data_IF_942043157078
#
_entry.id   IF_942043157078
#
_cell.length_a   1.000
_cell.length_b   1.000
_cell.length_c   1.000
_cell.angle_alpha   90.00
_cell.angle_beta   90.00
_cell.angle_gamma   90.00
#
_symmetry.space_group_name_H-M   'P 1'
#
loop_
_entity.id
_entity.type
_entity.pdbx_description
1 polymer ?
#
# COMPACT_ATOMS: atom_id res chain seq x y z
N UNK A 1 -8.64 59.49 -37.76
CA UNK A 1 -7.76 57.89 -37.71
C UNK A 1 -8.06 57.80 -36.31
N UNK A 2 -8.74 56.63 -35.56
CA UNK A 2 -9.10 56.00 -34.87
C UNK A 2 -8.61 54.69 -34.92
N UNK A 3 -7.25 54.68 -33.51
CA UNK A 3 -6.55 53.54 -33.64
C UNK A 3 -7.63 52.06 -32.72
N UNK A 4 -8.02 51.36 -33.42
CA UNK A 4 -8.67 50.00 -32.74
C UNK A 4 -7.58 49.12 -31.74
N UNK A 5 -8.04 48.95 -29.92
CA UNK A 5 -7.02 48.11 -29.86
C UNK A 5 -7.57 46.83 -29.63
N UNK A 6 -6.11 46.12 -30.40
CA UNK A 6 -6.19 44.87 -29.98
C UNK A 6 -6.74 44.13 -28.28
N UNK A 7 -7.39 43.28 -28.78
CA UNK A 7 -8.06 42.51 -27.25
C UNK A 7 -7.33 41.03 -27.07
N UNK A 8 -6.14 41.01 -26.50
CA UNK A 8 -5.29 40.17 -25.87
C UNK A 8 -6.10 39.42 -25.14
N UNK A 9 -6.28 37.82 -25.74
CA UNK A 9 -6.86 36.89 -25.18
C UNK A 9 -6.28 36.54 -24.46
N UNK A 10 -6.26 36.63 -22.68
CA UNK A 10 -5.26 36.05 -21.82
C UNK A 10 -6.08 34.11 -21.49
N UNK A 11 -4.98 33.62 -22.32
CA UNK A 11 -5.43 32.12 -22.31
C UNK A 11 -4.86 31.58 -20.38
N UNK A 12 -5.51 31.65 -19.93
CA UNK A 12 -5.46 31.59 -18.68
C UNK A 12 -5.36 29.55 -18.96
N UNK A 13 -3.82 28.79 -18.87
CA UNK A 13 -3.94 27.66 -18.53
C UNK A 13 -4.25 27.20 -17.30
N UNK A 14 -5.56 26.80 -17.18
CA UNK A 14 -5.90 25.86 -16.19
C UNK A 14 -4.81 25.09 -15.38
N UNK A 15 -4.27 25.43 -14.11
CA UNK A 15 -3.20 24.18 -13.63
C UNK A 15 -3.48 22.97 -13.59
N UNK A 16 -2.61 22.41 -14.85
CA UNK A 16 -2.56 20.98 -14.44
C UNK A 16 -2.41 20.17 -13.62
N UNK A 17 -3.47 19.84 -12.82
CA UNK A 17 -3.48 18.92 -11.66
C UNK A 17 -2.33 18.13 -11.53
N UNK A 18 -1.61 17.59 -11.66
CA UNK A 18 -0.74 16.57 -11.97
C UNK A 18 -1.78 15.31 -11.19
N UNK A 19 -1.80 14.25 -12.13
CA UNK A 19 -2.54 13.32 -11.35
C UNK A 19 -2.13 12.59 -9.87
N UNK A 20 -2.80 12.08 -9.06
CA UNK A 20 -2.33 11.57 -7.69
C UNK A 20 -1.48 10.69 -7.85
N UNK A 21 -0.49 10.17 -7.45
CA UNK A 21 0.26 9.11 -7.06
C UNK A 21 -0.31 8.26 -6.11
N UNK A 22 -0.66 7.08 -6.41
CA UNK A 22 -0.98 5.82 -5.49
C UNK A 22 -0.49 4.79 -5.79
N UNK A 23 0.43 4.18 -4.57
CA UNK A 23 1.26 2.89 -4.50
C UNK A 23 0.27 2.29 -3.74
N UNK A 24 -0.27 0.71 -4.51
CA UNK A 24 -0.84 -0.51 -4.18
C UNK A 24 0.47 -1.09 -3.65
N UNK A 25 0.22 -2.08 -2.12
CA UNK A 25 1.73 -2.24 -1.64
C UNK A 25 1.10 -4.01 -1.59
N UNK A 26 1.35 -5.09 -1.85
CA UNK A 26 1.71 -6.39 -1.28
C UNK A 26 2.32 -6.98 -0.36
N UNK A 27 2.05 -7.10 0.55
CA UNK A 27 2.86 -7.73 1.92
C UNK A 27 2.49 -9.28 2.35
N UNK A 28 3.94 -9.89 2.19
CA UNK A 28 4.19 -11.01 2.71
C UNK A 28 4.68 -12.34 2.16
N UNK A 29 4.77 -13.15 2.52
CA UNK A 29 5.57 -14.50 2.15
C UNK A 29 4.95 -15.27 0.97
N UNK A 30 5.39 -15.13 -0.06
CA UNK A 30 5.35 -16.62 -1.27
C UNK A 30 5.16 -18.30 -0.62
N UNK A 31 4.27 -18.73 -1.16
CA UNK A 31 4.19 -20.08 -0.55
C UNK A 31 3.99 -20.10 1.03
N UNK A 32 3.12 -19.73 1.31
CA UNK A 32 2.56 -19.49 2.86
C UNK A 32 1.49 -19.47 2.86
N UNK A 33 0.33 -20.13 1.99
CA UNK A 33 -1.01 -20.06 1.87
C UNK A 33 -1.62 -18.67 2.06
N UNK A 34 -2.31 -18.46 3.29
CA UNK A 34 -2.95 -17.48 3.45
C UNK A 34 -1.74 -15.91 3.39
N UNK A 35 -0.77 -16.25 3.85
CA UNK A 35 0.65 -15.15 4.23
C UNK A 35 0.77 -14.66 3.30
N UNK A 36 0.46 -15.71 1.71
CA UNK A 36 1.01 -15.42 0.29
C UNK A 36 0.02 -14.38 -0.06
N UNK A 37 -0.72 -13.62 0.37
CA UNK A 37 -2.19 -12.84 -0.04
C UNK A 37 -1.67 -11.63 -0.60
N UNK A 38 -0.69 -10.90 -0.41
CA UNK A 38 0.08 -9.79 -0.60
C UNK A 38 0.43 -10.11 -2.03
N UNK A 39 1.35 -10.64 -2.24
CA UNK A 39 2.23 -10.89 -3.12
C UNK A 39 1.62 -11.64 -4.35
N UNK A 40 0.57 -12.64 -4.17
CA UNK A 40 -0.23 -13.23 -4.84
C UNK A 40 -1.42 -12.22 -5.40
N UNK A 41 -1.68 -11.39 -4.91
CA UNK A 41 -2.79 -10.40 -4.73
C UNK A 41 -2.29 -9.21 -6.04
N UNK A 42 -1.33 -8.93 -5.64
CA UNK A 42 -0.23 -7.68 -6.18
C UNK A 42 -0.04 -8.35 -8.02
N UNK A 43 0.00 -9.72 -7.94
CA UNK A 43 0.54 -10.33 -9.05
C UNK A 43 -1.12 -10.24 -10.13
N UNK A 44 -2.10 -10.20 -9.41
CA UNK A 44 -3.52 -10.06 -10.07
C UNK A 44 -3.66 -8.72 -10.39
N UNK A 45 -3.23 -8.00 -9.51
CA UNK A 45 -3.68 -6.16 -9.78
C UNK A 45 -3.14 -5.87 -10.97
N UNK A 46 -1.83 -5.96 -11.47
CA UNK A 46 -0.91 -5.89 -12.03
C UNK A 46 -1.74 -6.44 -13.78
N UNK A 47 -2.09 -7.08 -13.73
CA UNK A 47 -3.19 -7.30 -15.40
C UNK A 47 -4.61 -6.98 -15.24
N UNK A 48 -4.23 -5.85 -14.48
CA UNK A 48 -5.95 -5.17 -14.54
C UNK A 48 -5.10 -3.73 -14.64
N UNK A 49 -6.47 -2.78 -15.54
CA UNK A 49 -6.24 -1.51 -15.76
C UNK A 49 -6.85 -0.32 -14.71
N UNK A 50 -5.38 0.57 -14.57
CA UNK A 50 -5.61 1.04 -13.28
C UNK A 50 -5.57 2.43 -13.84
N UNK A 51 -6.61 3.81 -13.01
CA UNK A 51 -6.52 5.06 -13.57
C UNK A 51 -4.87 5.57 -12.99
N UNK A 52 -4.65 6.65 -14.03
CA UNK A 52 -3.23 6.99 -14.01
C UNK A 52 -3.03 7.61 -12.89
N UNK A 53 -1.40 7.25 -12.37
CA UNK A 53 -0.98 7.53 -11.24
C UNK A 53 -1.05 6.22 -10.54
N UNK A 54 -1.75 5.39 -10.36
CA UNK A 54 -1.85 4.12 -9.57
C UNK A 54 -0.31 3.27 -9.88
N UNK A 55 0.01 3.09 -9.29
CA UNK A 55 1.37 1.57 -9.08
C UNK A 55 0.95 0.63 -7.94
N UNK A 56 1.28 -0.45 -8.79
CA UNK A 56 1.21 -1.93 -8.25
C UNK A 56 2.28 -2.83 -7.79
N UNK A 57 2.73 -2.80 -6.97
CA UNK A 57 4.13 -3.90 -6.25
C UNK A 57 3.74 -4.41 -5.33
N UNK A 58 4.83 -5.81 -5.57
CA UNK A 58 5.34 -7.06 -4.60
C UNK A 58 5.74 -6.25 -3.75
N UNK A 59 5.92 -5.93 -2.38
CA UNK A 59 6.74 -5.73 -1.43
C UNK A 59 6.95 -6.30 -0.28
N UNK A 60 7.06 -7.58 -0.77
CA UNK A 60 7.45 -9.24 -0.20
C UNK A 60 9.04 -8.93 -0.24
N UNK A 61 9.60 -7.99 0.17
CA UNK A 61 11.15 -8.07 0.53
C UNK A 61 11.47 -6.95 1.54
N UNK A 62 12.46 -6.75 2.67
CA UNK A 62 13.31 -6.11 3.50
C UNK A 62 12.36 -4.77 3.53
N UNK A 63 11.99 -4.39 4.77
CA UNK A 63 11.39 -3.25 5.01
C UNK A 63 12.23 -1.76 4.54
N UNK A 64 13.71 -2.08 4.55
CA UNK A 64 15.20 -1.13 4.01
C UNK A 64 14.72 -1.16 2.46
N UNK A 65 15.17 -2.38 2.09
CA UNK A 65 14.92 -1.57 0.53
C UNK A 65 13.62 -0.96 0.13
N UNK A 66 12.32 -1.42 0.46
CA UNK A 66 11.15 -0.47 0.32
C UNK A 66 11.18 1.17 0.78
N UNK A 67 12.45 1.20 1.83
CA UNK A 67 12.49 2.64 2.05
C UNK A 67 13.41 3.49 1.22
N UNK A 68 14.36 2.71 0.73
CA UNK A 68 15.35 3.23 -0.63
C UNK A 68 14.45 2.96 -1.69
N UNK A 69 13.46 1.84 -2.22
CA UNK A 69 12.83 2.47 -3.17
C UNK A 69 11.90 3.90 -3.37
N UNK A 70 11.44 3.76 -2.28
CA UNK A 70 10.30 4.94 -2.13
C UNK A 70 11.16 6.31 -2.31
N UNK A 71 12.54 6.47 -1.50
CA UNK A 71 13.26 7.73 -2.01
C UNK A 71 13.33 7.90 -3.10
N UNK A 72 13.80 7.22 -4.20
CA UNK A 72 14.47 7.12 -5.27
C UNK A 72 13.52 7.71 -6.27
N UNK A 73 11.95 7.55 -6.33
CA UNK A 73 10.99 7.58 -6.69
C UNK A 73 10.36 9.30 -6.51
N UNK A 74 9.76 9.78 -7.40
CA UNK A 74 8.82 10.86 -6.38
C UNK A 74 7.70 10.55 -6.12
N UNK A 75 7.00 11.36 -5.04
CA UNK A 75 6.70 10.66 -3.57
C UNK A 75 5.01 10.39 -4.03
N UNK A 76 4.63 9.53 -3.12
CA UNK A 76 3.72 8.89 -3.28
C UNK A 76 2.32 9.79 -2.31
N UNK A 77 1.36 10.09 -2.77
CA UNK A 77 0.62 11.01 -1.60
C UNK A 77 -0.31 9.83 -1.05
N UNK A 78 -0.86 8.58 -1.46
CA UNK A 78 -1.13 7.74 -0.57
C UNK A 78 -0.54 6.46 -1.15
N UNK A 79 -0.48 5.16 0.47
CA UNK A 79 0.10 3.93 0.47
C UNK A 79 -1.11 3.21 0.63
N UNK A 80 -1.31 2.31 -0.21
CA UNK A 80 -2.67 0.89 0.23
C UNK A 80 -1.94 0.09 0.41
N UNK A 81 -1.79 -0.56 1.75
CA UNK A 81 -1.18 -1.96 1.85
C UNK A 81 -2.11 -3.07 2.15
N UNK A 82 -1.89 -4.10 1.46
CA UNK A 82 -2.72 -5.59 1.53
C UNK A 82 -1.74 -6.41 2.02
N UNK A 83 -2.42 -7.13 3.19
CA UNK A 83 -1.21 -8.50 3.49
C UNK A 83 -2.52 -9.41 4.44
N UNK A 84 -1.83 -10.59 4.33
CA UNK A 84 -2.42 -12.14 5.21
C UNK A 84 -1.89 -11.71 6.27
N UNK A 85 -2.27 -11.79 7.62
CA UNK A 85 -1.80 -11.78 8.63
C UNK A 85 -2.38 -12.79 9.71
N UNK A 86 -1.38 -12.90 11.16
CA UNK A 86 -1.90 -13.73 11.64
C UNK A 86 -1.81 -12.73 13.20
N UNK A 87 -2.68 -12.72 13.81
CA UNK A 87 -2.84 -11.68 14.90
C UNK A 87 -4.06 -12.69 16.00
N UNK A 88 -4.40 -13.78 16.17
CA UNK A 88 -5.26 -14.03 16.65
C UNK A 88 -6.52 -13.97 16.47
N UNK A 89 -7.10 -13.19 15.56
CA UNK A 89 -8.67 -12.84 15.34
C UNK A 89 -9.56 -13.90 14.38
N UNK A 90 -10.66 -13.55 14.33
CA UNK A 90 -11.43 -14.25 13.56
C UNK A 90 -10.82 -14.56 12.34
N UNK A 91 -10.71 -15.89 11.99
CA UNK A 91 -10.18 -16.34 10.68
C UNK A 91 -10.62 -16.20 9.45
N UNK A 92 -10.20 -15.63 8.39
CA UNK A 92 -10.59 -15.34 7.06
C UNK A 92 -11.68 -13.70 7.25
N UNK A 93 -11.48 -13.03 7.82
CA UNK A 93 -12.06 -12.10 7.84
C UNK A 93 -11.14 -10.98 7.53
N UNK A 94 -11.23 -10.30 6.69
CA UNK A 94 -11.44 -8.72 6.46
C UNK A 94 -11.23 -7.22 7.48
N UNK A 95 -10.19 -7.00 7.61
CA UNK A 95 -9.76 -5.73 8.53
C UNK A 95 -9.41 -4.69 7.91
N UNK A 96 -10.10 -3.43 7.92
CA UNK A 96 -9.69 -2.16 6.87
C UNK A 96 -9.20 -1.18 7.75
N UNK A 97 -8.20 -0.35 7.89
CA UNK A 97 -8.11 1.13 8.63
C UNK A 97 -7.52 1.35 8.35
N UNK A 98 -6.92 2.74 8.90
CA UNK A 98 -6.16 4.08 8.34
C UNK A 98 -4.51 3.36 9.37
N UNK A 99 -3.61 3.57 8.44
CA UNK A 99 -2.15 4.05 9.52
C UNK A 99 -2.32 5.25 10.63
N UNK A 100 -2.00 5.31 11.48
CA UNK A 100 -2.31 6.28 12.60
C UNK A 100 -0.81 6.65 13.09
N UNK A 101 0.29 6.07 12.32
CA UNK A 101 1.66 6.76 12.72
C UNK A 101 2.03 6.32 14.00
N UNK A 102 1.07 5.94 14.96
CA UNK A 102 1.91 5.91 16.40
C UNK A 102 2.68 5.03 16.36
N UNK A 103 4.22 5.89 17.07
CA UNK A 103 4.97 4.20 17.17
C UNK A 103 4.84 3.93 18.76
N UNK A 104 5.07 2.90 18.26
CA UNK A 104 5.65 2.04 20.41
C UNK A 104 7.01 2.54 20.64
N UNK A 105 7.30 2.02 22.24
CA UNK A 105 7.85 2.29 22.64
C UNK A 105 9.85 2.32 22.16
N UNK A 106 10.83 2.51 22.32
CA UNK A 106 11.94 2.25 21.38
C UNK A 106 12.35 0.74 21.29
N UNK A 107 12.40 0.27 22.84
CA UNK A 107 12.71 -0.69 22.25
C UNK A 107 12.24 -2.06 21.48
N UNK A 108 10.67 -2.07 21.13
CA UNK A 108 9.85 -2.36 20.83
C UNK A 108 10.15 -1.60 18.74
N UNK A 109 10.66 -0.67 18.68
CA UNK A 109 11.06 -0.20 17.81
C UNK A 109 12.91 -0.77 17.29
N UNK A 110 13.73 -0.96 18.06
CA UNK A 110 14.81 -1.93 17.66
C UNK A 110 14.47 -3.13 17.30
N UNK A 111 13.90 -3.86 18.21
CA UNK A 111 13.10 -5.51 17.79
C UNK A 111 13.05 -4.91 16.61
N UNK A 112 12.15 -4.31 15.91
CA UNK A 112 11.77 -4.20 14.60
C UNK A 112 13.07 -4.09 14.08
N UNK A 113 13.85 -2.94 14.54
CA UNK A 113 14.70 -3.18 13.08
C UNK A 113 15.53 -3.97 12.78
N UNK A 114 15.83 -4.81 14.39
CA UNK A 114 16.70 -6.24 14.06
C UNK A 114 16.23 -7.20 13.46
N UNK A 115 14.67 -7.59 13.24
CA UNK A 115 14.19 -8.41 13.01
C UNK A 115 14.39 -7.45 10.98
N UNK A 116 13.87 -6.80 10.75
CA UNK A 116 14.16 -6.68 9.29
C UNK A 116 15.23 -6.18 8.98
N UNK A 117 16.55 -6.28 9.70
CA UNK A 117 18.15 -6.92 9.57
C UNK A 117 18.35 -8.33 9.10
N UNK A 118 17.11 -9.08 9.61
CA UNK A 118 17.37 -10.23 9.62
C UNK A 118 16.90 -11.08 7.94
N UNK A 119 15.89 -10.29 7.66
CA UNK A 119 15.02 -10.39 6.59
C UNK A 119 13.68 -10.84 6.77
N UNK A 120 13.10 -10.28 8.00
CA UNK A 120 11.84 -10.99 8.18
C UNK A 120 10.81 -9.93 7.38
N UNK A 121 9.48 -10.52 6.72
CA UNK A 121 9.27 -9.44 5.88
C UNK A 121 7.73 -9.66 6.38
N UNK A 122 7.48 -8.60 7.11
CA UNK A 122 6.22 -8.11 8.21
C UNK A 122 5.93 -6.62 7.39
N UNK A 123 4.24 -6.59 7.84
CA UNK A 123 3.45 -5.44 7.52
C UNK A 123 3.66 -4.75 8.88
N UNK A 124 4.01 -5.16 9.88
CA UNK A 124 4.42 -4.28 11.12
C UNK A 124 5.93 -3.60 11.04
N UNK A 125 6.63 -4.18 10.52
CA UNK A 125 7.91 -3.89 10.37
C UNK A 125 8.13 -2.86 9.38
N UNK A 126 7.16 -2.91 8.36
CA UNK A 126 7.46 -1.76 6.81
C UNK A 126 6.48 -0.61 7.61
N UNK A 127 5.87 -0.98 8.40
CA UNK A 127 4.87 0.11 8.81
C UNK A 127 5.52 0.99 10.01
N UNK A 128 6.25 0.26 11.25
CA UNK A 128 6.64 1.25 12.76
C UNK A 128 8.01 1.54 12.01
N UNK A 129 9.30 1.12 10.93
CA UNK A 129 10.33 1.40 10.60
C UNK A 129 10.10 2.32 9.68
N UNK A 130 9.24 2.10 8.79
CA UNK A 130 9.05 3.24 7.63
C UNK A 130 8.11 4.80 8.31
N UNK A 131 7.57 4.48 9.64
CA UNK A 131 6.86 5.75 9.88
C UNK A 131 8.19 6.17 10.88
N UNK A 132 8.97 5.52 11.76
CA UNK A 132 10.11 6.03 12.51
C UNK A 132 11.15 7.11 11.91
N UNK A 133 11.29 6.51 10.46
CA UNK A 133 12.36 7.09 9.28
C UNK A 133 11.65 8.03 8.23
N UNK A 134 10.44 8.60 8.77
CA UNK A 134 9.12 9.03 7.80
C UNK A 134 9.09 9.00 6.37
N UNK A 135 9.31 7.70 5.89
CA UNK A 135 9.45 7.28 4.70
C UNK A 135 8.11 7.18 3.84
N UNK A 136 7.49 6.52 4.73
CA UNK A 136 5.74 6.33 4.26
C UNK A 136 4.91 7.67 4.17
N UNK A 137 4.29 7.81 3.25
CA UNK A 137 3.32 8.88 2.91
C UNK A 137 2.24 9.34 4.25
N UNK A 138 1.74 10.36 4.30
CA UNK A 138 0.63 10.69 5.38
C UNK A 138 -0.27 9.83 5.32
N UNK A 139 -0.56 9.41 4.03
CA UNK A 139 -2.27 8.75 3.72
C UNK A 139 -2.11 7.13 3.75
N UNK A 140 -2.03 6.02 4.80
CA UNK A 140 -1.68 4.99 4.53
C UNK A 140 -3.00 4.27 5.12
N UNK A 141 -3.25 3.57 4.26
CA UNK A 141 -4.70 2.79 4.36
C UNK A 141 -4.51 0.81 4.30
N UNK A 142 -4.98 0.47 5.47
CA UNK A 142 -4.27 -0.81 5.29
C UNK A 142 -5.66 -1.84 5.05
N UNK A 143 -5.68 -2.90 4.49
CA UNK A 143 -6.43 -3.92 4.43
C UNK A 143 -5.58 -5.28 4.78
N UNK A 144 -5.98 -6.14 6.07
CA UNK A 144 -5.59 -7.19 6.37
C UNK A 144 -6.70 -8.13 6.23
N UNK A 145 -6.13 -9.45 5.73
CA UNK A 145 -6.98 -10.77 6.23
C UNK A 145 -6.37 -11.61 7.17
N UNK A 146 -7.40 -12.11 8.13
CA UNK A 146 -6.40 -12.70 9.26
C UNK A 146 -6.31 -14.44 8.37
N UNK A 147 -5.30 -14.87 8.24
CA UNK A 147 -5.22 -15.93 8.13
C UNK A 147 -5.47 -17.02 8.75
N UNK A 148 -6.30 -18.25 7.50
CA UNK A 148 -6.84 -19.50 7.79
C UNK A 148 -5.89 -20.67 8.25
N UNK A 149 -4.78 -20.48 7.59
CA UNK A 149 -3.79 -21.36 7.21
C UNK A 149 -2.33 -20.85 6.86
N UNK A 150 -1.09 -21.10 7.62
CA UNK A 150 -0.10 -20.09 7.17
C UNK A 150 0.91 -21.33 7.06
N UNK A 151 0.54 -22.71 6.77
CA UNK A 151 1.66 -23.46 6.51
C UNK A 151 1.71 -23.55 4.91
N UNK A 152 2.91 -24.33 4.59
CA UNK A 152 3.84 -24.58 3.35
C UNK A 152 2.68 -24.80 2.34
N UNK A 153 2.15 -23.83 1.90
CA UNK A 153 1.58 -24.15 0.27
C UNK A 153 1.43 -22.84 -0.82
N UNK A 154 1.48 -23.03 -1.96
CA UNK A 154 0.98 -22.34 -3.18
C UNK A 154 0.24 -21.07 -3.47
N UNK A 155 -0.82 -22.15 -2.79
CA UNK A 155 -2.23 -21.58 -3.34
C UNK A 155 -3.14 -21.40 -1.83
N UNK A 156 -3.37 -19.79 -1.84
CA UNK A 156 -4.51 -19.56 -0.56
C UNK A 156 -5.78 -20.11 -0.68
N UNK A 157 -6.14 -20.51 1.19
CA UNK A 157 -7.52 -21.19 1.34
C UNK A 157 -8.46 -20.79 0.67
N UNK A 158 -9.38 -21.69 0.07
CA UNK A 158 -10.36 -21.36 -0.75
C UNK A 158 -11.39 -20.15 -0.46
N UNK A 159 -11.55 -20.21 0.86
CA UNK A 159 -12.01 -19.10 1.85
C UNK A 159 -11.42 -17.65 1.64
N UNK A 160 -10.17 -17.34 1.46
CA UNK A 160 -9.21 -16.09 1.10
C UNK A 160 -9.53 -16.07 -0.18
N UNK A 161 -9.24 -17.17 -0.69
CA UNK A 161 -9.53 -16.80 -2.61
C UNK A 161 -10.87 -16.41 -3.02
N UNK A 162 -12.02 -16.67 -2.12
CA UNK A 162 -13.16 -16.06 -2.37
C UNK A 162 -13.28 -14.54 -2.26
N UNK A 163 -12.73 -13.93 -1.59
CA UNK A 163 -12.54 -12.85 -0.83
C UNK A 163 -11.89 -11.31 -1.91
N UNK A 164 -10.73 -12.08 -2.91
CA UNK A 164 -10.19 -11.33 -3.60
C UNK A 164 -11.07 -10.68 -4.29
N UNK A 165 -12.68 -10.68 -4.96
CA UNK A 165 -13.27 -10.02 -5.81
C UNK A 165 -13.22 -8.47 -5.10
N UNK A 166 -14.01 -8.91 -3.70
CA UNK A 166 -14.08 -8.02 -2.47
C UNK A 166 -13.14 -6.88 -2.15
N UNK A 167 -12.11 -7.73 -2.05
CA UNK A 167 -10.69 -7.29 -1.53
C UNK A 167 -10.34 -5.62 -3.00
N UNK A 168 -10.51 -6.41 -4.20
CA UNK A 168 -10.02 -5.69 -5.32
C UNK A 168 -10.79 -3.95 -5.42
N UNK A 169 -12.22 -5.09 -5.13
CA UNK A 169 -13.62 -3.47 -5.24
C UNK A 169 -12.91 -2.55 -3.78
N UNK A 170 -12.85 -2.82 -2.79
CA UNK A 170 -12.17 -2.16 -1.38
C UNK A 170 -10.96 -1.55 -1.76
N UNK A 171 -9.80 -1.74 -2.61
CA UNK A 171 -8.91 -1.02 -3.33
C UNK A 171 -9.57 0.24 -3.99
N UNK A 172 -10.36 -0.28 -4.63
CA UNK A 172 -10.94 0.65 -5.51
C UNK A 172 -11.86 1.89 -5.25
N UNK A 173 -12.11 1.61 -3.73
CA UNK A 173 -12.83 2.57 -3.02
C UNK A 173 -11.66 3.13 -2.19
N UNK A 174 -10.77 2.62 -1.50
CA UNK A 174 -9.26 3.37 -1.28
C UNK A 174 -9.24 4.37 -2.37
N UNK A 175 -8.84 3.85 -2.96
CA UNK A 175 -8.41 4.80 -4.54
C UNK A 175 -8.87 6.05 -4.30
N UNK A 176 -10.73 6.46 -4.21
CA UNK A 176 -11.38 7.22 -4.86
C UNK A 176 -11.68 7.89 -3.35
N UNK A 177 -11.68 7.44 -2.09
CA UNK A 177 -11.52 8.51 -1.25
C UNK A 177 -10.95 9.73 -0.86
N UNK A 178 -10.84 10.36 -0.39
CA UNK A 178 -10.43 11.75 -0.46
C UNK A 178 -9.17 11.79 0.73
N UNK A 179 -7.81 12.49 0.11
CA UNK A 179 -6.89 12.56 1.33
C UNK A 179 -7.21 12.64 2.94
N UNK A 180 -6.17 12.15 3.36
CA UNK A 180 -6.42 12.06 4.85
C UNK A 180 -5.80 13.37 5.12
N UNK A 181 -6.44 14.17 5.39
CA UNK A 181 -5.44 15.64 6.12
C UNK A 181 -5.13 15.48 7.00
#
# INVERSE_FOLDING_TARGET
>A
MAATPQNVLDGQEKPQTRPRRILIGGVGYRNLRDMSLGPLLSDRLQKLTWPEGVEIEDLSYGPIGIMHNLDDRPPYQRLILVAGVKRDREAGRVYSYRWNHQLPDPEEIQARVSEAVTGVISLDNLLIIGSYFKKLPHDVSIIEVEAIDDNWGEELTPAVEQLLPDLIEEIHTKIREPEWM
#
